data_IF_206146981709
#
_entry.id   IF_206146981709
#
_cell.length_a   1.000
_cell.length_b   1.000
_cell.length_c   1.000
_cell.angle_alpha   90.00
_cell.angle_beta   90.00
_cell.angle_gamma   90.00
#
_symmetry.space_group_name_H-M   'P 1'
#
loop_
_entity.id
_entity.type
_entity.pdbx_description
1 polymer ?
#
# COMPACT_ATOMS: atom_id res chain seq x y z
N UNK A 1 -56.20 36.61 -12.01
CA UNK A 1 -55.34 35.94 -10.44
C UNK A 1 -54.39 34.77 -11.31
N UNK A 2 -53.13 35.31 -11.69
CA UNK A 2 -52.36 34.11 -12.18
C UNK A 2 -51.53 33.78 -10.84
N UNK A 3 -51.27 32.83 -10.78
CA UNK A 3 -50.11 32.20 -9.48
C UNK A 3 -48.61 32.06 -10.44
N UNK A 4 -47.73 32.93 -9.83
CA UNK A 4 -46.25 33.04 -10.20
C UNK A 4 -45.28 31.34 -9.26
N UNK A 5 -45.43 30.89 -10.26
CA UNK A 5 -44.41 29.72 -9.69
C UNK A 5 -43.39 30.52 -9.52
N UNK A 6 -42.88 30.62 -7.86
CA UNK A 6 -41.26 30.17 -7.54
C UNK A 6 -40.63 29.39 -7.95
N UNK A 7 -39.69 29.08 -8.52
CA UNK A 7 -38.96 27.99 -8.58
C UNK A 7 -37.52 28.14 -7.63
N UNK A 8 -36.98 26.93 -6.71
CA UNK A 8 -35.91 27.27 -5.92
C UNK A 8 -35.11 27.43 -6.63
N UNK A 9 -34.04 28.18 -6.22
CA UNK A 9 -32.56 28.43 -6.61
C UNK A 9 -32.05 27.46 -6.00
N UNK A 10 -31.03 26.40 -6.70
CA UNK A 10 -30.03 25.88 -5.92
C UNK A 10 -28.85 26.44 -5.22
N UNK A 11 -28.34 26.59 -3.95
CA UNK A 11 -27.08 26.92 -3.49
C UNK A 11 -26.57 26.22 -4.13
N UNK A 12 -24.88 26.52 -4.89
CA UNK A 12 -23.70 25.64 -5.53
C UNK A 12 -23.06 25.92 -4.47
N UNK A 13 -23.41 24.69 -3.07
CA UNK A 13 -21.66 24.99 -2.05
C UNK A 13 -20.27 24.71 -2.76
N UNK A 14 -19.98 25.99 -3.15
CA UNK A 14 -18.44 25.58 -3.28
C UNK A 14 -17.33 25.82 -2.46
N UNK A 15 -17.37 24.65 -1.79
CA UNK A 15 -16.27 24.46 -1.08
C UNK A 15 -14.78 24.51 -1.36
N UNK A 16 -14.28 25.38 -0.65
CA UNK A 16 -12.51 25.75 -1.36
C UNK A 16 -12.09 24.33 -1.29
N UNK A 17 -11.29 24.42 -2.23
CA UNK A 17 -10.29 23.31 -3.17
C UNK A 17 -9.13 23.52 -2.25
N UNK A 18 -8.67 22.87 -1.01
CA UNK A 18 -7.66 22.94 -0.09
C UNK A 18 -6.53 22.05 -0.80
N UNK A 19 -5.81 23.75 -1.68
CA UNK A 19 -4.54 23.56 -2.53
C UNK A 19 -3.49 22.98 -1.42
N UNK A 20 -3.16 21.83 -1.22
CA UNK A 20 -1.95 21.24 -0.27
C UNK A 20 -0.73 22.29 -1.31
N UNK A 21 0.49 23.59 -0.71
CA UNK A 21 1.21 23.58 -1.13
C UNK A 21 2.44 22.71 -1.60
N UNK A 22 2.79 22.96 -2.71
CA UNK A 22 3.61 22.87 -4.08
C UNK A 22 4.80 22.83 -3.22
N UNK A 23 5.51 21.62 -2.41
CA UNK A 23 6.78 21.58 -2.13
C UNK A 23 7.74 22.26 -3.53
N UNK A 24 8.50 23.55 -2.85
CA UNK A 24 9.61 23.57 -3.98
C UNK A 24 9.87 22.58 -3.77
N UNK A 25 10.89 22.09 -5.19
CA UNK A 25 11.51 20.74 -5.50
C UNK A 25 13.15 21.30 -5.26
N UNK A 26 14.14 21.22 -4.02
CA UNK A 26 15.21 21.99 -4.42
C UNK A 26 16.32 21.21 -5.01
N UNK A 27 16.88 21.52 -6.25
CA UNK A 27 17.34 20.62 -6.94
C UNK A 27 18.70 20.31 -6.13
N UNK A 28 18.89 18.96 -5.65
CA UNK A 28 20.03 18.00 -4.90
C UNK A 28 21.03 18.34 -5.63
N UNK A 29 22.52 18.92 -5.04
CA UNK A 29 23.97 18.61 -5.92
C UNK A 29 23.52 17.09 -6.43
N UNK A 30 24.05 16.67 -7.25
CA UNK A 30 24.47 15.45 -7.75
C UNK A 30 25.41 14.67 -7.44
N UNK A 31 26.73 15.73 -6.99
CA UNK A 31 27.49 14.97 -5.97
C UNK A 31 27.38 14.86 -4.44
N UNK A 32 26.20 15.29 -3.91
CA UNK A 32 26.07 15.36 -2.82
C UNK A 32 26.15 13.92 -2.05
N UNK A 33 26.53 13.46 -0.91
CA UNK A 33 26.41 12.28 -0.46
C UNK A 33 24.98 12.06 -0.26
N UNK A 34 24.95 10.92 -0.54
CA UNK A 34 23.31 10.19 -0.03
C UNK A 34 22.83 9.84 0.98
N UNK A 35 22.44 10.95 1.93
CA UNK A 35 22.03 10.33 3.36
C UNK A 35 20.93 9.98 3.51
N UNK A 36 20.84 8.93 3.95
CA UNK A 36 19.61 7.85 4.14
C UNK A 36 18.90 8.11 5.44
N UNK A 37 17.75 9.28 5.84
CA UNK A 37 17.53 9.36 6.53
C UNK A 37 16.72 8.05 7.67
N UNK A 38 17.43 7.99 8.82
CA UNK A 38 16.65 7.03 9.51
C UNK A 38 15.75 6.82 10.04
N UNK A 39 14.78 5.78 9.40
CA UNK A 39 12.85 5.53 9.64
C UNK A 39 13.18 5.18 11.22
N UNK A 40 11.78 4.95 12.15
CA UNK A 40 11.59 5.15 13.44
C UNK A 40 9.90 4.40 13.39
N UNK A 41 9.58 3.06 14.15
CA UNK A 41 8.30 2.83 14.13
C UNK A 41 7.67 3.82 15.31
N UNK A 42 6.25 3.62 15.17
CA UNK A 42 5.58 4.53 15.66
C UNK A 42 5.24 3.52 17.12
N UNK A 43 5.30 4.60 17.95
CA UNK A 43 4.97 3.67 19.27
C UNK A 43 5.56 3.14 20.19
N UNK A 44 7.64 3.31 20.04
CA UNK A 44 8.08 2.16 20.31
C UNK A 44 8.19 1.04 19.95
N UNK A 45 7.70 0.63 18.87
CA UNK A 45 7.40 -0.80 18.65
C UNK A 45 8.74 -0.70 17.84
N UNK A 46 9.69 -2.25 17.79
CA UNK A 46 10.88 -2.85 17.06
C UNK A 46 10.55 -3.79 15.88
N UNK A 47 9.09 -4.33 15.82
CA UNK A 47 8.72 -5.04 14.75
C UNK A 47 7.94 -4.62 14.01
N UNK A 48 8.37 -5.09 12.55
CA UNK A 48 7.23 -4.93 11.49
C UNK A 48 7.16 -5.91 10.88
N UNK A 49 5.88 -6.21 10.47
CA UNK A 49 5.65 -6.63 9.09
C UNK A 49 5.19 -5.64 8.04
N UNK A 50 6.24 -5.92 6.64
CA UNK A 50 5.82 -5.46 5.71
C UNK A 50 5.66 -6.44 4.44
N UNK A 51 3.73 -5.48 4.20
CA UNK A 51 3.57 -6.69 2.99
C UNK A 51 3.93 -6.06 1.57
N UNK A 52 4.46 -7.05 0.66
CA UNK A 52 5.03 -6.05 -0.13
C UNK A 52 4.68 -7.07 -1.40
N UNK A 53 4.30 -6.52 -2.41
CA UNK A 53 3.68 -7.12 -3.52
C UNK A 53 5.00 -7.91 -4.80
N UNK A 54 5.94 -6.87 -4.71
CA UNK A 54 7.12 -7.45 -5.45
C UNK A 54 8.16 -6.70 -5.51
N UNK A 55 9.48 -7.51 -5.05
CA UNK A 55 10.69 -7.26 -4.80
C UNK A 55 11.07 -5.77 -5.29
N UNK A 56 11.24 -5.64 -6.60
CA UNK A 56 11.48 -4.52 -7.42
C UNK A 56 10.78 -3.02 -6.88
N UNK A 57 9.36 -3.45 -6.59
CA UNK A 57 8.84 -2.37 -5.86
C UNK A 57 9.06 -1.93 -4.58
N UNK A 58 9.61 -2.40 -3.91
CA UNK A 58 9.95 -2.92 -2.10
C UNK A 58 11.31 -3.03 -1.77
N UNK A 59 11.85 -2.49 -2.83
CA UNK A 59 13.70 -3.13 -2.39
C UNK A 59 13.93 -2.03 -1.72
N UNK A 60 13.88 -0.41 -2.53
CA UNK A 60 14.29 0.48 -1.65
C UNK A 60 13.84 0.95 -0.17
N UNK A 61 12.23 0.63 -0.34
CA UNK A 61 11.79 0.28 1.82
C UNK A 61 12.52 -0.60 1.92
N UNK A 62 12.57 -1.59 1.65
CA UNK A 62 13.43 -2.72 2.54
C UNK A 62 14.26 -2.52 3.29
N UNK A 63 15.59 -1.69 2.07
CA UNK A 63 17.34 -1.39 2.31
C UNK A 63 17.27 -0.12 3.05
N UNK A 64 15.90 1.01 3.09
CA UNK A 64 16.12 1.89 4.36
C UNK A 64 15.93 1.61 5.87
N UNK A 65 14.66 0.18 6.02
CA UNK A 65 14.15 -0.56 6.84
C UNK A 65 15.43 -1.19 7.26
N UNK A 66 16.52 -1.70 7.05
CA UNK A 66 17.32 -2.88 7.33
C UNK A 66 18.88 -1.33 8.27
N UNK A 67 19.05 -0.31 7.04
CA UNK A 67 20.07 0.55 7.09
C UNK A 67 19.80 1.38 8.76
N UNK A 68 18.32 1.51 8.59
CA UNK A 68 17.90 1.84 10.27
C UNK A 68 18.01 1.09 11.58
N UNK A 69 18.29 0.02 11.04
CA UNK A 69 18.04 -1.46 11.64
C UNK A 69 16.48 -2.02 13.01
N UNK A 70 15.76 -2.02 12.15
CA UNK A 70 14.47 -2.33 12.37
C UNK A 70 14.17 -3.68 11.53
N UNK A 71 13.88 -4.67 12.74
CA UNK A 71 13.50 -5.81 12.39
C UNK A 71 12.53 -5.44 11.70
N UNK A 72 12.16 -6.43 10.45
CA UNK A 72 10.67 -6.87 10.01
C UNK A 72 10.75 -8.00 9.53
N UNK A 73 9.28 -8.36 8.46
CA UNK A 73 9.44 -9.61 7.67
C UNK A 73 8.31 -9.48 6.88
N UNK A 74 8.02 -9.99 5.63
CA UNK A 74 8.05 -10.02 4.75
C UNK A 74 6.71 -10.69 4.18
N UNK A 75 5.70 -10.30 4.62
CA UNK A 75 4.55 -10.53 4.37
C UNK A 75 3.89 -10.73 2.90
N UNK A 76 3.65 -12.14 2.23
CA UNK A 76 3.54 -11.53 1.13
C UNK A 76 2.00 -12.26 0.88
N UNK A 77 0.79 -11.03 0.65
CA UNK A 77 -0.31 -11.58 0.51
C UNK A 77 -0.98 -10.73 -0.64
N UNK A 78 -1.41 -11.52 -1.52
CA UNK A 78 -1.44 -10.42 -3.24
C UNK A 78 -2.20 -11.98 -3.95
N UNK A 79 -3.48 -11.75 -3.79
CA UNK A 79 -4.96 -12.61 -4.17
C UNK A 79 -5.35 -11.63 -5.66
N UNK A 80 -4.71 -10.16 -5.49
CA UNK A 80 -5.17 -9.06 -6.73
C UNK A 80 -3.73 -9.47 -7.93
N UNK A 81 -2.97 -10.53 -8.04
CA UNK A 81 -2.23 -10.79 -8.91
C UNK A 81 -2.16 -11.71 -9.53
N UNK A 82 -2.97 -11.23 -11.07
CA UNK A 82 -3.25 -12.50 -12.21
C UNK A 82 -2.65 -12.30 -13.58
N UNK A 83 -2.07 -13.00 -14.20
CA UNK A 83 -2.16 -14.53 -14.13
C UNK A 83 -1.29 -15.31 -12.63
N UNK A 84 -1.36 -16.66 -13.03
CA UNK A 84 -0.91 -17.26 -11.78
C UNK A 84 0.79 -17.42 -11.84
N UNK A 85 0.99 -17.46 -13.25
CA UNK A 85 2.48 -17.01 -13.15
C UNK A 85 2.90 -15.92 -12.83
N UNK A 86 2.28 -14.80 -13.10
CA UNK A 86 2.80 -13.73 -12.43
C UNK A 86 3.09 -13.32 -10.97
N UNK A 87 1.91 -14.24 -10.36
CA UNK A 87 2.17 -13.89 -8.83
C UNK A 87 3.23 -15.14 -8.47
N UNK A 88 3.26 -16.53 -9.62
CA UNK A 88 4.28 -16.90 -8.83
C UNK A 88 5.90 -16.80 -8.90
N UNK A 89 6.25 -15.70 -10.21
CA UNK A 89 7.45 -14.78 -10.48
C UNK A 89 7.59 -13.79 -9.41
N UNK A 90 6.36 -12.81 -9.09
CA UNK A 90 6.68 -11.74 -8.08
C UNK A 90 7.41 -12.37 -6.89
N UNK A 91 6.04 -13.83 -5.95
CA UNK A 91 7.04 -14.17 -4.95
C UNK A 91 8.14 -14.96 -4.89
N UNK A 92 8.67 -15.34 -6.01
CA UNK A 92 10.25 -15.87 -6.36
C UNK A 92 10.61 -15.03 -6.32
N UNK A 93 10.96 -13.86 -6.62
CA UNK A 93 11.36 -12.32 -6.17
C UNK A 93 11.74 -12.03 -4.83
N UNK A 94 10.44 -12.16 -3.81
CA UNK A 94 10.75 -11.54 -2.53
C UNK A 94 11.18 -12.51 -1.66
N UNK A 95 11.27 -13.89 -2.07
CA UNK A 95 11.90 -15.32 -1.79
C UNK A 95 13.20 -14.41 -1.83
N UNK A 96 13.51 -14.59 -3.23
CA UNK A 96 15.19 -14.23 -3.35
C UNK A 96 15.68 -13.11 -2.51
N UNK A 97 14.77 -11.96 -2.36
CA UNK A 97 15.47 -10.80 -1.60
C UNK A 97 15.59 -11.61 -0.07
N UNK A 98 14.64 -11.88 0.85
CA UNK A 98 14.38 -12.57 1.63
C UNK A 98 15.33 -13.45 1.92
N UNK A 99 16.20 -13.94 1.06
CA UNK A 99 17.21 -15.07 1.42
C UNK A 99 18.55 -14.43 1.48
N UNK A 100 18.51 -13.23 0.44
CA UNK A 100 19.61 -12.66 0.03
C UNK A 100 20.08 -11.42 1.51
N UNK A 101 18.94 -11.31 2.11
CA UNK A 101 19.36 -9.96 3.69
C UNK A 101 19.18 -10.78 4.66
N UNK A 102 18.81 -12.45 4.85
CA UNK A 102 18.37 -13.31 6.41
C UNK A 102 17.06 -12.43 6.46
N UNK A 103 15.95 -12.02 6.17
CA UNK A 103 14.61 -11.33 6.50
C UNK A 103 13.67 -12.85 6.32
N UNK A 104 13.05 -12.79 7.38
CA UNK A 104 11.99 -13.74 7.21
C UNK A 104 10.92 -13.75 6.69
N UNK A 105 10.00 -14.77 5.69
CA UNK A 105 9.35 -14.55 4.85
C UNK A 105 7.98 -15.60 4.89
N UNK A 106 6.82 -14.31 4.94
CA UNK A 106 5.74 -15.62 5.34
C UNK A 106 4.64 -15.53 3.54
N UNK A 107 4.27 -16.93 3.38
CA UNK A 107 4.27 -17.09 2.23
C UNK A 107 2.04 -17.43 2.75
N UNK A 108 1.76 -16.63 2.97
CA UNK A 108 0.37 -16.20 2.84
C UNK A 108 -0.62 -16.72 1.56
N UNK A 109 -1.83 -17.20 2.07
CA UNK A 109 -3.03 -18.12 0.91
C UNK A 109 -2.91 -17.38 -0.25
N UNK A 110 -3.02 -17.76 -1.20
CA UNK A 110 -3.78 -17.16 -2.87
C UNK A 110 -5.41 -16.88 -2.93
N UNK A 111 -5.43 -16.25 -1.92
CA UNK A 111 -7.19 -16.40 -2.05
C UNK A 111 -7.86 -15.33 -2.91
N UNK A 112 -7.33 -16.10 -4.58
CA UNK A 112 -7.57 -15.48 -5.50
C UNK A 112 -8.92 -15.49 -5.77
N UNK A 113 -9.90 -16.39 -5.37
CA UNK A 113 -11.27 -16.82 -5.56
C UNK A 113 -12.00 -15.62 -4.51
N UNK A 114 -11.93 -15.93 -4.01
CA UNK A 114 -12.54 -14.30 -2.06
C UNK A 114 -11.86 -13.22 -3.37
N UNK A 115 -11.04 -12.40 -3.73
CA UNK A 115 -11.06 -11.34 -4.71
C UNK A 115 -11.47 -11.25 -5.51
N UNK A 116 -11.51 -12.40 -6.15
CA UNK A 116 -13.11 -12.27 -7.74
C UNK A 116 -14.13 -12.32 -7.31
N UNK A 117 -14.79 -12.84 -5.63
CA UNK A 117 -16.22 -12.33 -4.99
C UNK A 117 -16.18 -11.11 -5.00
N UNK A 118 -15.00 -10.28 -3.78
CA UNK A 118 -15.40 -9.53 -3.71
C UNK A 118 -15.27 -7.97 -4.45
N UNK A 119 -14.71 -8.36 -5.90
CA UNK A 119 -14.34 -7.50 -6.77
C UNK A 119 -15.76 -7.49 -8.10
N UNK A 120 -16.15 -8.35 -7.72
CA UNK A 120 -17.77 -8.78 -8.08
C UNK A 120 -18.59 -7.06 -8.85
N UNK A 121 -18.82 -6.95 -10.01
CA UNK A 121 -19.67 -5.55 -9.83
C UNK A 121 -18.63 -4.55 -10.20
N UNK A 122 -17.24 -4.29 -10.24
CA UNK A 122 -16.35 -3.37 -10.04
C UNK A 122 -15.29 -3.37 -11.57
N UNK A 123 -15.40 -4.35 -12.08
CA UNK A 123 -15.04 -4.64 -13.90
C UNK A 123 -14.74 -3.56 -14.01
N UNK A 124 -15.39 -2.38 -14.28
CA UNK A 124 -15.25 -1.02 -14.95
C UNK A 124 -14.80 -0.31 -14.46
N UNK A 125 -14.52 -0.56 -13.11
CA UNK A 125 -14.12 0.26 -12.10
C UNK A 125 -12.82 1.32 -12.90
N UNK A 126 -12.60 2.39 -12.36
CA UNK A 126 -11.76 2.69 -12.97
C UNK A 126 -9.82 2.69 -12.27
N UNK A 127 -8.91 2.92 -12.98
CA UNK A 127 -7.88 3.18 -11.61
C UNK A 127 -7.83 3.70 -10.97
N UNK A 128 -7.55 3.16 -8.93
CA UNK A 128 -7.59 3.86 -7.77
C UNK A 128 -9.36 4.60 -7.62
N UNK A 129 -10.44 3.44 -8.35
CA UNK A 129 -11.81 3.38 -7.89
C UNK A 129 -11.84 2.34 -6.95
N UNK A 130 -13.22 2.14 -6.45
CA UNK A 130 -13.62 1.66 -5.39
C UNK A 130 -13.34 0.29 -5.36
N UNK A 131 -12.87 -0.29 -6.90
CA UNK A 131 -12.02 -1.52 -7.06
C UNK A 131 -10.81 -1.60 -5.88
N UNK A 132 -9.97 -0.33 -6.38
CA UNK A 132 -8.60 -0.39 -5.70
C UNK A 132 -9.03 -0.37 -4.24
N UNK A 133 -9.45 0.59 -3.44
CA UNK A 133 -9.85 0.45 -2.48
C UNK A 133 -10.27 -0.69 -2.21
N UNK A 134 -11.17 -1.57 -2.03
CA UNK A 134 -11.60 -3.14 -1.60
C UNK A 134 -10.55 -3.88 -1.60
N UNK A 135 -9.66 -3.63 -2.91
CA UNK A 135 -7.96 -4.91 -2.99
C UNK A 135 -7.41 -4.47 -1.80
N UNK A 136 -7.11 -3.05 -1.91
CA UNK A 136 -6.35 -2.48 -0.35
C UNK A 136 -7.08 -2.79 0.73
N UNK A 137 -8.13 -2.55 1.52
CA UNK A 137 -8.67 -3.25 2.56
C UNK A 137 -8.61 -4.63 2.76
N UNK A 138 -8.87 -5.50 1.66
CA UNK A 138 -8.38 -6.90 1.74
C UNK A 138 -7.17 -7.23 2.42
N UNK A 139 -6.28 -6.43 1.63
CA UNK A 139 -4.73 -6.74 1.67
C UNK A 139 -4.29 -6.75 3.19
N UNK A 140 -4.61 -5.22 3.65
CA UNK A 140 -4.41 -4.61 5.46
C UNK A 140 -5.42 -5.31 6.43
N UNK A 141 -6.38 -5.62 5.98
CA UNK A 141 -7.26 -6.49 7.11
C UNK A 141 -6.12 -7.65 7.41
N UNK A 142 -5.72 -8.37 5.71
CA UNK A 142 -5.14 -10.12 6.31
C UNK A 142 -3.60 -9.78 6.86
N UNK A 143 -2.89 -8.45 6.58
CA UNK A 143 -1.75 -8.29 6.89
C UNK A 143 -1.51 -7.80 8.79
N UNK A 144 -2.85 -6.47 8.86
CA UNK A 144 -3.07 -6.32 10.30
C UNK A 144 -3.96 -7.45 11.59
N UNK A 145 -4.26 -8.71 10.73
CA UNK A 145 -4.71 -9.93 11.56
C UNK A 145 -3.61 -10.47 12.01
N UNK A 146 -2.25 -10.35 11.40
CA UNK A 146 -1.74 -11.63 11.23
C UNK A 146 -0.27 -10.81 12.42
N UNK A 147 -0.56 -9.00 12.21
CA UNK A 147 0.43 -8.73 13.18
C UNK A 147 -0.48 -8.40 14.19
N UNK A 148 -1.25 -8.33 14.58
CA UNK A 148 -1.61 -8.30 16.12
C UNK A 148 -1.38 -9.48 16.79
N UNK A 149 -1.54 -10.65 16.60
CA UNK A 149 -0.95 -11.78 17.07
C UNK A 149 0.45 -12.14 17.38
N UNK A 150 1.09 -11.18 16.49
CA UNK A 150 2.94 -11.11 17.05
C UNK A 150 3.12 -10.31 17.15
N UNK A 151 2.46 -8.93 17.82
CA UNK A 151 2.87 -7.68 18.47
C UNK A 151 3.63 -6.58 17.54
N UNK A 152 3.72 -6.69 16.02
CA UNK A 152 3.95 -6.19 14.93
C UNK A 152 3.42 -4.71 14.69
N UNK A 153 3.87 -3.73 13.56
CA UNK A 153 3.14 -2.76 13.14
C UNK A 153 3.38 -3.40 11.38
N UNK A 154 2.15 -3.10 11.00
CA UNK A 154 1.82 -3.31 9.52
C UNK A 154 2.32 -1.81 9.01
#
# INVERSE_FOLDING_TARGET
MTEEQIQPQSAVDSQPKFQKPRKQKVRKDPNAPFIREKLELPEGHNKLLLHSCCAPCSGEVMEAILASGIEFTIYFYNPNIHPLKEYLIRKEENIRFAQKFGIPFIDADYDRQQWFDRAKGMEWEPERGIRCTMCFDMRFEKAAEYAQDRKSVV
#
